data_IF_762392280469
#
_entry.id   IF_762392280469
#
_cell.length_a   1.000
_cell.length_b   1.000
_cell.length_c   1.000
_cell.angle_alpha   90.00
_cell.angle_beta   90.00
_cell.angle_gamma   90.00
#
_symmetry.space_group_name_H-M   'P 1'
#
loop_
_entity.id
_entity.type
_entity.pdbx_description
1 polymer ?
#
# COMPACT_ATOMS: atom_id res chain seq x y z
N UNK A 1 9.20 25.16 -7.12
CA UNK A 1 9.56 23.71 -7.70
C UNK A 1 8.30 22.70 -7.29
N UNK A 2 8.10 21.74 -7.93
CA UNK A 2 7.43 20.98 -7.62
C UNK A 2 7.25 19.98 -6.44
N UNK A 3 6.48 19.74 -5.44
CA UNK A 3 7.08 18.92 -4.50
C UNK A 3 8.06 17.67 -4.53
N UNK A 4 7.51 16.95 -5.26
CA UNK A 4 8.55 15.85 -5.46
C UNK A 4 9.43 16.24 -6.27
N UNK A 5 10.44 17.12 -6.83
CA UNK A 5 11.85 16.99 -7.26
C UNK A 5 12.67 17.08 -6.37
N UNK A 6 12.99 17.23 -5.13
CA UNK A 6 14.41 16.86 -4.13
C UNK A 6 13.85 15.41 -4.32
N UNK A 7 13.01 14.55 -4.36
CA UNK A 7 13.09 12.96 -4.02
C UNK A 7 13.21 12.59 -5.38
N UNK A 8 13.52 13.13 -6.64
CA UNK A 8 13.87 12.40 -7.60
C UNK A 8 15.51 12.20 -8.16
N UNK A 9 15.52 11.73 -8.34
CA UNK A 9 17.39 10.73 -8.50
C UNK A 9 17.74 12.12 -9.48
N UNK A 10 18.89 12.76 -9.30
CA UNK A 10 19.51 13.87 -9.87
C UNK A 10 19.32 13.73 -11.35
N UNK A 11 19.74 12.77 -11.83
CA UNK A 11 20.30 12.18 -13.33
C UNK A 11 19.00 12.89 -13.97
N UNK A 12 17.93 12.44 -13.58
CA UNK A 12 16.93 12.38 -13.96
C UNK A 12 16.37 14.08 -14.31
N UNK A 13 16.60 15.15 -13.52
CA UNK A 13 16.84 16.36 -13.50
C UNK A 13 17.56 16.70 -14.58
N UNK A 14 18.79 16.25 -14.52
CA UNK A 14 19.76 16.54 -15.85
C UNK A 14 18.77 16.01 -16.61
N UNK A 15 18.56 14.87 -17.02
CA UNK A 15 18.19 14.48 -18.40
C UNK A 15 17.21 15.36 -18.93
N UNK A 16 15.66 15.86 -18.02
CA UNK A 16 15.10 16.77 -18.14
C UNK A 16 15.61 17.88 -18.94
N UNK A 17 16.47 18.73 -18.16
CA UNK A 17 17.30 19.84 -18.83
C UNK A 17 17.75 19.33 -20.26
N UNK A 18 18.43 18.83 -20.00
CA UNK A 18 19.31 18.18 -21.45
C UNK A 18 18.49 18.35 -22.85
N UNK A 19 17.24 17.27 -22.40
CA UNK A 19 16.19 16.93 -23.79
C UNK A 19 15.34 18.67 -23.98
N UNK A 20 14.87 19.49 -22.63
CA UNK A 20 14.68 20.83 -22.94
C UNK A 20 15.03 21.84 -23.91
N UNK A 21 16.99 21.45 -23.85
CA UNK A 21 18.08 22.30 -24.14
C UNK A 21 17.90 21.93 -26.04
N UNK A 22 18.06 20.76 -26.06
CA UNK A 22 18.75 19.91 -27.17
C UNK A 22 17.58 19.21 -28.20
N UNK A 23 16.55 19.04 -27.58
CA UNK A 23 15.09 18.96 -28.20
C UNK A 23 14.14 17.80 -27.94
N UNK A 24 13.18 18.32 -27.19
CA UNK A 24 12.12 17.26 -26.60
C UNK A 24 11.82 16.02 -28.12
N UNK A 25 11.37 14.90 -27.44
CA UNK A 25 10.18 13.69 -28.25
C UNK A 25 9.38 13.07 -27.52
N UNK A 26 8.67 13.04 -28.03
CA UNK A 26 7.72 11.96 -27.62
C UNK A 26 8.08 10.09 -27.20
N UNK A 27 8.18 10.03 -25.95
CA UNK A 27 8.50 8.72 -25.64
C UNK A 27 7.78 8.31 -24.94
N UNK A 28 7.96 6.40 -25.35
CA UNK A 28 6.60 5.71 -24.36
C UNK A 28 7.25 4.60 -23.56
N UNK A 29 7.12 5.04 -22.13
CA UNK A 29 7.68 3.91 -20.95
C UNK A 29 7.02 2.94 -20.83
N UNK A 30 7.72 1.78 -21.17
CA UNK A 30 7.16 0.16 -20.06
C UNK A 30 7.50 0.11 -19.01
N UNK A 31 6.44 -0.38 -18.15
CA UNK A 31 6.47 0.05 -16.33
C UNK A 31 6.15 -1.50 -16.86
N UNK A 32 7.49 -2.39 -16.10
CA UNK A 32 7.19 -3.65 -15.29
C UNK A 32 7.73 -3.78 -13.89
N UNK A 33 7.25 -5.15 -13.43
CA UNK A 33 7.90 -5.61 -12.38
C UNK A 33 9.11 -6.69 -12.72
N UNK A 34 10.48 -7.13 -11.94
CA UNK A 34 11.11 -8.00 -11.67
C UNK A 34 10.61 -9.26 -11.30
N UNK A 35 9.63 -9.62 -10.58
CA UNK A 35 9.04 -10.41 -10.42
C UNK A 35 7.81 -10.47 -10.07
N UNK A 36 7.02 -11.67 -9.96
CA UNK A 36 5.32 -11.49 -10.29
C UNK A 36 4.44 -10.95 -9.41
N UNK A 37 3.45 -9.92 -9.55
CA UNK A 37 3.03 -9.15 -8.70
C UNK A 37 1.69 -9.31 -9.01
N UNK A 38 0.71 -8.73 -8.40
CA UNK A 38 -0.88 -8.48 -8.50
C UNK A 38 -1.13 -6.93 -8.61
N UNK A 39 -1.75 -6.61 -9.57
CA UNK A 39 -1.31 -5.06 -10.58
C UNK A 39 -2.68 -4.21 -8.77
N UNK A 40 -1.65 -3.55 -8.67
CA UNK A 40 -2.38 -2.15 -7.65
C UNK A 40 -2.07 -0.73 -7.81
N UNK A 41 -2.28 -0.21 -9.00
CA UNK A 41 -2.04 0.62 -9.93
C UNK A 41 -2.37 2.52 -9.34
N UNK A 42 -3.40 2.41 -8.57
CA UNK A 42 -4.40 3.34 -8.53
C UNK A 42 -3.53 4.77 -7.67
N UNK A 43 -2.93 4.57 -6.82
CA UNK A 43 -2.53 5.38 -5.82
C UNK A 43 -1.53 6.04 -6.77
N UNK A 44 -0.62 4.91 -7.76
CA UNK A 44 0.12 5.42 -8.31
C UNK A 44 -0.39 6.34 -9.40
N UNK A 45 -1.02 5.83 -9.77
CA UNK A 45 -1.78 6.57 -11.44
C UNK A 45 -2.21 7.84 -11.21
N UNK A 46 -3.31 8.23 -10.23
CA UNK A 46 -3.83 9.10 -9.70
C UNK A 46 -2.59 10.02 -9.13
N UNK A 47 -2.02 9.99 -8.77
CA UNK A 47 -0.27 11.01 -8.45
C UNK A 47 0.08 11.32 -9.95
N UNK A 48 0.70 10.75 -10.74
CA UNK A 48 0.93 10.40 -12.29
C UNK A 48 -0.21 11.87 -12.97
N UNK A 49 -1.52 11.18 -13.05
CA UNK A 49 -2.42 12.21 -13.67
C UNK A 49 -2.15 13.71 -12.63
N UNK A 50 -2.29 13.59 -11.57
CA UNK A 50 -2.39 15.00 -10.80
C UNK A 50 -0.82 15.77 -11.50
N UNK A 51 0.19 15.08 -11.04
CA UNK A 51 1.19 16.42 -11.53
C UNK A 51 1.10 16.77 -12.82
N UNK A 52 0.65 15.70 -14.00
CA UNK A 52 0.86 16.12 -15.18
C UNK A 52 0.09 17.15 -15.57
N UNK A 53 -1.31 17.08 -15.01
CA UNK A 53 -2.18 18.10 -14.88
C UNK A 53 -1.97 19.53 -14.23
N UNK A 54 -0.99 19.25 -13.57
CA UNK A 54 -0.55 20.53 -12.61
C UNK A 54 0.69 21.19 -13.49
N UNK A 55 1.53 20.66 -14.41
CA UNK A 55 1.97 20.67 -15.22
C UNK A 55 1.32 21.55 -16.84
N UNK A 56 0.22 21.54 -16.78
CA UNK A 56 -0.51 21.93 -17.93
C UNK A 56 -0.39 21.04 -19.40
N UNK A 57 0.09 19.35 -19.02
CA UNK A 57 0.59 18.32 -19.91
C UNK A 57 -0.23 17.76 -20.10
N UNK A 58 0.48 16.69 -21.14
CA UNK A 58 -0.96 15.61 -21.23
C UNK A 58 0.08 14.30 -21.80
N UNK A 59 -0.21 13.34 -21.17
CA UNK A 59 -0.35 12.21 -21.46
C UNK A 59 -0.67 11.07 -22.07
N UNK A 60 -0.55 9.71 -22.46
CA UNK A 60 -1.55 8.80 -22.74
C UNK A 60 -0.88 7.63 -21.92
N UNK A 61 -1.69 6.62 -20.96
CA UNK A 61 -1.25 6.20 -20.26
C UNK A 61 -2.47 4.52 -20.83
N UNK A 62 -1.70 3.37 -20.95
CA UNK A 62 -2.41 2.58 -21.73
C UNK A 62 -1.68 1.40 -20.32
N UNK A 63 -3.13 0.96 -19.84
CA UNK A 63 -3.17 0.13 -19.05
C UNK A 63 -3.47 -1.75 -19.35
N UNK A 64 -2.23 -2.58 -19.19
CA UNK A 64 -2.34 -4.02 -19.66
C UNK A 64 -3.37 -4.76 -19.23
N UNK A 65 -3.60 -4.31 -17.83
CA UNK A 65 -4.12 -5.38 -16.47
C UNK A 65 -5.14 -4.51 -15.97
N UNK A 66 -6.40 -4.74 -15.63
CA UNK A 66 -7.14 -4.67 -14.59
C UNK A 66 -6.44 -4.80 -12.47
N UNK A 67 -7.00 -3.53 -12.23
CA UNK A 67 -6.49 -4.02 -10.34
C UNK A 67 -6.86 -5.36 -9.97
N UNK A 68 -6.01 -5.83 -9.68
CA UNK A 68 -5.88 -7.39 -9.20
C UNK A 68 -5.46 -7.76 -9.83
N UNK A 69 -5.37 -7.88 -11.21
CA UNK A 69 -4.86 -9.03 -12.02
C UNK A 69 -3.11 -9.27 -11.70
N UNK A 70 -3.09 -10.74 -11.72
CA UNK A 70 -1.84 -11.48 -11.68
C UNK A 70 -0.92 -10.78 -12.62
N UNK A 71 0.11 -10.35 -12.65
CA UNK A 71 1.44 -10.04 -13.44
C UNK A 71 2.64 -10.79 -13.35
N UNK A 72 3.08 -11.95 -14.54
CA UNK A 72 4.57 -12.19 -14.50
C UNK A 72 5.52 -11.24 -14.83
N UNK A 73 6.56 -12.05 -14.00
CA UNK A 73 7.78 -11.10 -14.08
C UNK A 73 8.14 -10.65 -15.37
N UNK A 74 8.86 -9.27 -15.92
CA UNK A 74 8.86 -9.07 -17.09
C UNK A 74 7.83 -8.78 -17.94
N UNK A 75 6.66 -8.76 -17.62
CA UNK A 75 5.54 -8.27 -18.13
C UNK A 75 4.77 -7.39 -18.17
N UNK A 76 5.35 -5.94 -19.52
CA UNK A 76 4.68 -4.52 -18.79
C UNK A 76 3.05 -4.61 -18.53
N UNK A 77 3.11 -4.00 -17.29
CA UNK A 77 2.22 -3.53 -16.50
C UNK A 77 1.02 -2.67 -17.35
N UNK A 78 1.83 -1.38 -17.26
CA UNK A 78 1.51 -0.31 -18.41
C UNK A 78 2.51 0.47 -18.84
N UNK A 79 2.09 1.17 -20.10
CA UNK A 79 2.70 1.87 -20.84
C UNK A 79 2.48 3.82 -20.59
N UNK A 80 3.61 4.33 -20.45
CA UNK A 80 3.35 6.11 -20.24
C UNK A 80 3.81 6.92 -21.24
N UNK A 81 3.13 7.25 -22.13
CA UNK A 81 3.35 8.11 -23.52
C UNK A 81 3.46 9.61 -23.10
N UNK A 82 4.06 9.98 -23.78
CA UNK A 82 4.99 12.10 -23.42
C UNK A 82 5.38 12.24 -24.33
N UNK A 83 5.99 13.46 -23.73
CA UNK A 83 7.19 14.17 -24.00
C UNK A 83 8.14 13.81 -23.18
N UNK A 84 9.36 13.65 -23.47
CA UNK A 84 10.15 13.13 -22.84
C UNK A 84 10.16 14.19 -21.33
N UNK A 85 10.61 15.39 -21.81
CA UNK A 85 10.79 16.71 -20.74
C UNK A 85 9.57 16.43 -19.74
N UNK A 86 8.37 15.83 -20.19
CA UNK A 86 7.15 15.68 -19.20
C UNK A 86 7.37 14.51 -17.88
N UNK A 87 7.97 13.20 -18.46
CA UNK A 87 7.73 12.07 -17.80
C UNK A 87 9.32 12.12 -16.97
N UNK A 88 10.56 12.16 -17.55
CA UNK A 88 11.58 11.48 -17.23
C UNK A 88 11.41 11.79 -15.37
N UNK A 89 11.25 13.14 -15.31
CA UNK A 89 11.88 13.54 -13.90
C UNK A 89 10.70 13.05 -13.04
N UNK A 90 9.63 12.02 -13.72
CA UNK A 90 8.60 11.64 -12.95
C UNK A 90 9.18 10.02 -12.36
N UNK A 91 9.74 9.32 -12.58
CA UNK A 91 9.99 7.85 -12.95
C UNK A 91 10.67 7.25 -11.44
N UNK A 92 11.19 7.92 -10.48
CA UNK A 92 12.03 7.59 -9.17
C UNK A 92 10.50 7.44 -8.94
N UNK A 93 9.52 8.45 -8.12
CA UNK A 93 8.57 8.40 -7.43
C UNK A 93 7.02 7.90 -8.17
N UNK A 94 6.85 7.66 -9.39
CA UNK A 94 6.06 6.73 -10.09
C UNK A 94 6.41 5.19 -9.61
N UNK A 95 7.74 4.85 -9.88
CA UNK A 95 8.01 3.68 -9.46
C UNK A 95 7.97 3.20 -7.44
N UNK A 96 8.22 4.66 -6.76
CA UNK A 96 8.06 3.96 -5.22
C UNK A 96 6.51 4.09 -5.23
N UNK A 97 5.68 5.32 -5.64
CA UNK A 97 4.22 4.77 -5.63
C UNK A 97 3.20 3.21 -6.13
N UNK A 98 4.05 2.58 -6.97
CA UNK A 98 3.63 1.95 -7.90
C UNK A 98 3.96 0.13 -7.58
N UNK A 99 5.58 0.05 -7.06
CA UNK A 99 6.15 -1.33 -7.07
C UNK A 99 5.70 -1.87 -5.37
N UNK A 100 5.22 -0.72 -4.19
CA UNK A 100 5.28 -1.03 -3.08
C UNK A 100 3.58 -2.08 -3.09
N UNK A 101 2.93 -1.04 -3.12
CA UNK A 101 1.02 -1.82 -3.61
C UNK A 101 1.19 -2.85 -4.59
N UNK A 102 1.71 -3.21 -5.11
CA UNK A 102 1.77 -4.27 -6.67
C UNK A 102 2.64 -5.81 -5.40
N UNK A 103 3.39 -5.03 -4.79
CA UNK A 103 4.13 -6.93 -4.17
C UNK A 103 3.50 -7.07 -2.85
N UNK A 104 2.54 -5.82 -2.01
CA UNK A 104 1.86 -6.27 -1.07
C UNK A 104 0.59 -6.36 -1.40
N UNK A 105 -0.19 -6.01 -2.62
CA UNK A 105 -1.35 -7.44 -3.14
C UNK A 105 -0.96 -8.41 -3.18
N UNK A 106 0.28 -8.85 -3.94
CA UNK A 106 0.32 -9.88 -4.17
C UNK A 106 0.65 -11.20 -2.83
N UNK A 107 1.82 -10.67 -1.97
CA UNK A 107 1.56 -11.21 -0.69
C UNK A 107 0.11 -11.48 0.33
N UNK A 108 -0.66 -10.38 -0.06
CA UNK A 108 -1.39 -10.28 0.60
C UNK A 108 -2.23 -11.51 0.16
N UNK A 109 -2.66 -11.47 -1.48
CA UNK A 109 -3.56 -12.33 -2.10
C UNK A 109 -3.32 -13.96 -1.71
N UNK A 110 -1.60 -14.25 -1.73
CA UNK A 110 -0.71 -15.50 -1.24
C UNK A 110 -1.65 -15.93 -0.03
N UNK A 111 -0.95 -15.08 0.97
CA UNK A 111 -1.65 -15.26 2.77
C UNK A 111 -2.96 -15.58 2.53
N UNK A 112 -3.90 -14.87 1.84
CA UNK A 112 -5.77 -15.06 1.62
C UNK A 112 -6.20 -16.58 1.01
N UNK A 113 -5.17 -17.18 0.26
CA UNK A 113 -5.28 -18.26 -1.07
C UNK A 113 -5.13 -19.55 0.51
N UNK A 114 -3.87 -19.26 0.95
CA UNK A 114 -3.01 -20.52 1.31
C UNK A 114 -4.27 -20.76 3.35
N UNK A 115 -4.76 -19.75 3.91
CA UNK A 115 -5.38 -19.72 5.15
C UNK A 115 -6.90 -19.03 4.38
N UNK A 116 -7.90 -19.63 3.73
CA UNK A 116 -9.29 -18.85 3.00
C UNK A 116 -9.79 -18.85 4.27
N UNK A 117 -10.00 -19.57 5.43
CA UNK A 117 -10.97 -19.59 6.58
C UNK A 117 -10.47 -18.62 7.63
N UNK A 118 -9.36 -17.86 7.63
CA UNK A 118 -8.43 -16.97 8.44
C UNK A 118 -9.02 -15.81 8.09
N UNK A 119 -9.26 -14.97 9.15
CA UNK A 119 -9.15 -13.27 9.15
C UNK A 119 -7.88 -13.11 9.04
N UNK A 120 -7.81 -12.12 8.37
CA UNK A 120 -6.47 -11.16 8.62
C UNK A 120 -6.79 -9.73 9.22
N UNK A 121 -5.67 -9.15 10.07
CA UNK A 121 -5.81 -7.74 10.56
C UNK A 121 -4.58 -6.92 10.50
N UNK A 122 -4.38 -5.39 9.27
CA UNK A 122 -3.26 -5.50 8.35
C UNK A 122 -2.53 -4.74 9.97
N UNK A 123 -1.11 -4.76 10.19
CA UNK A 123 -0.76 -4.09 11.84
C UNK A 123 0.73 -3.52 11.12
N UNK A 124 0.84 -3.47 10.11
CA UNK A 124 2.42 -3.35 9.75
C UNK A 124 2.51 -1.93 9.54
N UNK A 125 1.55 -1.16 10.19
CA UNK A 125 1.75 0.36 9.83
C UNK A 125 3.21 1.13 10.80
N UNK A 126 3.59 0.56 11.83
CA UNK A 126 4.60 0.21 12.78
C UNK A 126 5.62 0.13 12.30
N UNK A 127 5.80 -0.75 10.67
CA UNK A 127 7.12 -1.20 10.30
C UNK A 127 7.53 -1.00 9.39
N UNK A 128 6.36 0.37 8.57
CA UNK A 128 6.89 0.90 7.25
C UNK A 128 7.58 2.18 7.62
N UNK A 129 8.28 2.40 6.10
CA UNK A 129 9.37 3.51 6.50
C UNK A 129 8.36 4.83 6.09
N UNK A 130 7.53 5.60 7.14
CA UNK A 130 6.67 6.21 7.02
C UNK A 130 5.25 6.33 6.53
N UNK A 131 4.49 7.43 7.20
CA UNK A 131 2.75 7.04 6.62
C UNK A 131 2.46 6.89 5.27
N UNK A 132 3.66 7.57 4.03
CA UNK A 132 3.24 6.76 2.61
C UNK A 132 3.43 5.81 2.88
N UNK A 133 4.76 5.05 3.26
CA UNK A 133 4.62 3.56 2.72
C UNK A 133 3.26 2.48 3.16
N UNK A 134 3.04 3.11 4.72
CA UNK A 134 1.97 2.37 5.51
C UNK A 134 0.94 2.55 4.36
N UNK A 135 0.79 3.67 3.98
CA UNK A 135 -0.87 3.73 2.92
C UNK A 135 -0.76 3.36 2.06
N UNK A 136 0.09 2.46 1.35
CA UNK A 136 0.91 1.82 -0.04
C UNK A 136 0.28 0.76 0.35
N UNK A 137 0.95 0.17 1.61
CA UNK A 137 0.64 -0.94 1.61
C UNK A 137 -0.17 -1.69 2.19
N UNK A 138 -1.09 -0.58 2.78
CA UNK A 138 -2.93 -1.26 3.43
C UNK A 138 -3.28 -1.14 2.13
N UNK A 139 -3.26 -0.20 1.02
CA UNK A 139 -4.41 -0.60 -0.13
C UNK A 139 -3.41 -1.23 -0.93
N UNK A 140 -2.76 -1.86 -1.17
CA UNK A 140 -2.12 -3.07 -1.91
C UNK A 140 -2.71 -4.33 -1.24
N UNK A 141 -2.43 -4.49 0.03
CA UNK A 141 -3.03 -5.77 0.81
C UNK A 141 -4.56 -5.59 0.79
N UNK A 142 -5.49 -4.23 0.57
CA UNK A 142 -6.83 -4.68 0.18
C UNK A 142 -7.08 -5.21 -1.19
N UNK A 143 -6.32 -5.09 -2.38
CA UNK A 143 -6.43 -5.28 -3.42
C UNK A 143 -6.30 -6.62 -3.88
N UNK A 144 -5.23 -7.08 -2.73
CA UNK A 144 -5.07 -9.09 -2.87
C UNK A 144 -6.15 -9.16 -2.03
N UNK A 145 -6.47 -9.20 -0.63
CA UNK A 145 -7.32 -9.44 -0.22
C UNK A 145 -8.85 -9.63 -0.72
N UNK A 146 -9.34 -8.62 -1.17
CA UNK A 146 -10.78 -8.31 -2.05
C UNK A 146 -10.38 -9.37 -3.29
N UNK A 147 -9.21 -9.40 -4.33
CA UNK A 147 -9.08 -10.42 -5.06
C UNK A 147 -9.34 -12.20 -5.06
N UNK A 148 -8.70 -12.28 -3.53
CA UNK A 148 -9.41 -13.67 -3.07
C UNK A 148 -10.57 -13.69 -2.31
N UNK A 149 -10.89 -12.88 -1.71
CA UNK A 149 -12.42 -13.35 -1.55
C UNK A 149 -13.41 -13.25 -2.49
N UNK A 150 -13.23 -12.46 -3.67
CA UNK A 150 -13.87 -12.46 -4.87
C UNK A 150 -13.87 -14.15 -5.86
N UNK A 151 -12.42 -14.32 -5.92
CA UNK A 151 -12.51 -15.93 -6.55
C UNK A 151 -12.47 -16.99 -6.02
N UNK A 152 -12.42 -16.65 -4.56
CA UNK A 152 -11.83 -18.11 -3.76
C UNK A 152 -12.90 -18.07 -2.33
N UNK A 153 -13.33 -17.44 -2.08
CA UNK A 153 -14.50 -17.03 -0.99
C UNK A 153 -13.48 -16.83 0.15
N UNK A 154 -11.88 -16.74 -0.07
CA UNK A 154 -11.47 -16.37 1.29
C UNK A 154 -12.04 -15.41 2.27
N UNK A 155 -11.81 -15.33 3.89
CA UNK A 155 -12.27 -14.68 4.29
C UNK A 155 -11.67 -13.00 4.44
N UNK A 156 -10.14 -13.46 3.68
CA UNK A 156 -9.11 -12.19 4.00
C UNK A 156 -8.90 -11.24 4.66
N UNK A 157 -8.23 -9.86 5.00
CA UNK A 157 -8.42 -9.08 5.55
C UNK A 157 -9.38 -8.26 6.02
N UNK A 158 -9.83 -8.12 7.13
CA UNK A 158 -11.37 -7.70 7.87
C UNK A 158 -11.03 -5.97 8.43
N UNK A 159 -9.46 -5.63 8.29
CA UNK A 159 -9.60 -4.17 8.70
C UNK A 159 -7.69 -4.00 8.97
N UNK A 160 -7.54 -3.05 9.11
CA UNK A 160 -5.93 -2.84 9.87
C UNK A 160 -5.86 -2.35 10.59
N UNK A 161 -4.82 -1.91 11.55
CA UNK A 161 -4.85 -1.25 13.22
C UNK A 161 -4.64 0.20 13.34
N UNK A 162 -4.48 0.99 12.13
CA UNK A 162 -4.12 1.82 11.75
C UNK A 162 -6.27 2.90 11.32
N UNK A 163 -6.42 3.98 11.53
CA UNK A 163 -7.83 4.42 11.05
C UNK A 163 -7.59 5.55 9.84
N UNK A 164 -6.20 5.96 9.84
CA UNK A 164 -5.94 6.25 8.30
C UNK A 164 -5.87 6.02 7.02
N UNK A 165 -5.58 4.62 7.32
CA UNK A 165 -5.65 3.56 6.20
C UNK A 165 -7.12 2.57 6.60
N UNK A 166 -7.90 2.33 7.46
CA UNK A 166 -8.94 1.51 7.76
C UNK A 166 -9.79 1.59 6.75
N UNK A 167 -9.72 2.92 5.70
CA UNK A 167 -11.04 3.13 4.42
C UNK A 167 -10.45 2.30 3.30
N UNK A 168 -9.44 1.48 3.37
CA UNK A 168 -9.26 0.60 2.40
C UNK A 168 -9.48 -0.70 2.48
N UNK A 169 -9.97 -1.39 3.46
CA UNK A 169 -10.78 -2.35 4.21
C UNK A 169 -12.37 -1.81 4.16
N UNK A 170 -12.94 -0.73 3.46
CA UNK A 170 -14.23 -0.32 3.90
C UNK A 170 -14.86 -0.04 5.77
N UNK A 171 -13.65 0.18 6.49
CA UNK A 171 -14.10 0.31 7.94
C UNK A 171 -13.34 2.16 7.96
N UNK A 172 -14.74 2.69 9.10
CA UNK A 172 -14.06 3.81 9.70
C UNK A 172 -12.99 4.26 10.16
N UNK A 173 -12.64 3.36 11.28
CA UNK A 173 -11.59 3.31 12.62
C UNK A 173 -10.63 2.19 12.18
N UNK A 174 -9.54 2.26 12.39
CA UNK A 174 -8.31 0.66 12.77
C UNK A 174 -9.39 0.09 13.91
N UNK A 175 -8.84 -1.60 13.62
CA UNK A 175 -9.09 -2.48 14.48
C UNK A 175 -7.80 -2.82 15.66
N UNK A 176 -7.90 -3.03 16.92
CA UNK A 176 -7.79 -3.44 17.78
C UNK A 176 -8.01 -2.73 19.18
N UNK A 177 -7.99 -3.65 20.40
CA UNK A 177 -8.25 -3.19 21.25
C UNK A 177 -7.41 -2.70 22.52
N UNK A 178 -6.11 -3.37 22.62
CA UNK A 178 -5.17 -2.71 23.44
C UNK A 178 -3.80 -3.13 22.81
N UNK A 179 -2.59 -2.50 22.70
CA UNK A 179 -0.68 -2.80 23.17
C UNK A 179 -0.79 -3.81 24.55
N UNK A 180 0.43 -4.82 23.78
CA UNK A 180 1.34 -5.08 25.42
C UNK A 180 1.30 -4.35 26.22
N UNK A 181 1.82 -2.27 25.85
CA UNK A 181 2.18 -1.59 26.84
C UNK A 181 1.03 -1.15 27.51
N UNK A 182 -0.33 -1.89 27.61
CA UNK A 182 -1.44 -1.46 28.49
C UNK A 182 -0.83 -2.44 29.65
N UNK A 183 -0.55 -4.27 29.26
CA UNK A 183 -1.07 -4.79 29.77
C UNK A 183 0.55 -4.83 31.36
N UNK A 184 1.52 -4.95 30.67
CA UNK A 184 2.67 -4.21 31.28
C UNK A 184 2.03 -3.34 32.33
N UNK A 185 1.66 -2.06 31.57
CA UNK A 185 1.35 -0.80 32.90
C UNK A 185 0.14 -1.32 33.87
N UNK A 186 -0.75 -2.25 33.41
CA UNK A 186 -2.17 -2.83 33.87
C UNK A 186 -0.91 -4.12 35.33
N UNK A 187 -0.29 -4.50 35.24
CA UNK A 187 0.48 -5.53 35.75
C UNK A 187 0.03 -7.38 35.66
N UNK A 188 -1.30 -6.88 34.76
CA UNK A 188 -1.59 -8.35 34.41
C UNK A 188 -2.96 -8.38 33.15
N UNK A 189 -2.79 -9.31 32.20
CA UNK A 189 -3.87 -9.47 31.11
C UNK A 189 -5.31 -8.86 31.81
N UNK A 190 -5.17 -9.70 32.86
CA UNK A 190 -7.32 -9.33 33.22
C UNK A 190 -7.31 -7.70 33.86
N UNK A 191 -6.21 -7.55 34.57
CA UNK A 191 -6.87 -5.85 34.84
C UNK A 191 -6.33 -4.99 33.75
N UNK A 192 -5.67 -5.24 32.38
CA UNK A 192 -5.95 -4.40 31.29
C UNK A 192 -6.90 -4.70 30.99
N UNK A 193 -7.86 -5.87 30.73
CA UNK A 193 -8.94 -6.25 29.76
C UNK A 193 -10.22 -5.50 30.83
N UNK A 194 -9.92 -5.22 32.06
CA UNK A 194 -11.15 -4.31 33.04
C UNK A 194 -11.04 -3.35 32.43
N UNK A 195 -9.67 -2.51 32.54
CA UNK A 195 -9.76 -1.28 32.30
C UNK A 195 -9.79 -1.29 30.89
N UNK A 196 -9.51 -1.77 30.07
CA UNK A 196 -10.64 -1.40 28.83
C UNK A 196 -12.13 -1.55 28.95
N UNK A 197 -12.58 -2.69 28.95
CA UNK A 197 -13.87 -2.68 29.14
C UNK A 197 -14.58 -1.74 29.87
N UNK A 198 -13.85 -0.81 31.43
CA UNK A 198 -14.65 0.11 32.16
C UNK A 198 -14.11 1.36 31.16
N UNK A 199 -13.73 1.77 30.33
CA UNK A 199 -13.72 2.75 29.65
C UNK A 199 -14.33 3.15 28.23
N UNK A 200 -14.47 1.65 27.69
CA UNK A 200 -14.56 1.19 26.04
C UNK A 200 -15.74 0.50 26.28
N UNK A 201 -17.15 0.46 27.35
CA UNK A 201 -17.56 -1.00 26.91
C UNK A 201 -18.29 -1.59 26.02
N UNK A 202 -18.51 -0.75 25.06
CA UNK A 202 -19.40 -1.22 23.82
C UNK A 202 -18.53 -1.26 23.28
N UNK A 203 -17.26 -1.29 22.92
CA UNK A 203 -16.11 -1.75 21.99
C UNK A 203 -15.92 -3.38 22.27
N UNK A 204 -15.55 -3.65 20.65
CA UNK A 204 -15.03 -5.35 20.49
C UNK A 204 -13.76 -4.85 21.38
N UNK A 205 -13.51 -6.33 22.99
CA UNK A 205 -12.62 -6.09 23.18
C UNK A 205 -11.58 -7.58 23.20
N UNK A 206 -10.83 -7.36 22.38
CA UNK A 206 -9.72 -8.60 21.73
C UNK A 206 -8.11 -8.39 23.39
N UNK A 207 -7.82 -9.52 23.81
CA UNK A 207 -6.57 -9.24 24.95
C UNK A 207 -5.92 -10.22 24.08
N UNK A 208 -4.33 -9.86 24.41
CA UNK A 208 -3.22 -10.40 23.77
C UNK A 208 -2.80 -11.15 25.34
N UNK A 209 -2.61 -12.53 24.66
CA UNK A 209 -2.22 -13.95 26.05
C UNK A 209 -0.61 -13.80 26.08
N UNK A 210 0.09 -12.96 24.97
CA UNK A 210 1.64 -13.40 24.99
C UNK A 210 2.76 -12.46 25.39
N UNK A 211 2.17 -11.21 26.33
CA UNK A 211 3.06 -10.56 27.24
C UNK A 211 3.98 -11.25 28.24
N UNK A 212 3.57 -11.92 28.94
CA UNK A 212 4.11 -12.92 30.00
C UNK A 212 4.77 -14.42 29.45
N UNK A 213 4.72 -14.80 28.60
CA UNK A 213 5.33 -15.75 27.83
C UNK A 213 4.39 -17.29 28.20
N UNK A 214 3.37 -16.74 28.85
CA UNK A 214 2.29 -17.84 29.26
C UNK A 214 0.68 -17.87 28.91
N UNK A 215 1.09 -18.27 27.13
CA UNK A 215 -0.33 -18.04 26.62
C UNK A 215 -1.19 -18.93 27.05
N UNK A 216 -0.68 -20.05 28.11
CA UNK A 216 -1.80 -21.03 28.06
C UNK A 216 -2.78 -21.52 29.88
N UNK A 217 -1.87 -20.29 30.58
CA UNK A 217 -2.35 -19.69 31.92
C UNK A 217 -2.64 -18.73 31.96
N UNK A 218 -2.00 -17.61 31.13
CA UNK A 218 -2.61 -16.22 31.38
C UNK A 218 -3.88 -15.73 30.33
#
# INVERSE_FOLDING_TARGET
>A
MEKHTPYTDSYFIRTRKIVQEKGDAKVTYAIFMRRPVTYAPKLALNWLKKVISDRNETIEIRENFREGSWVGAGEPMLYVTGKMSCIVDLETIFLQKLGPPCVAAYNAYNMCIEMKQTKFIAMDARHCAGSEMSDLMSYGASVGSEKAIRKLGAKGFIGCAADATSHYFGKKKGIGSMPHALIGYAGSTIEAAKMFHEIYPDEPLTVLIDYFGKEITD
#
